data_IF_446606102412
#
_entry.id   IF_446606102412
#
_cell.length_a   1.000
_cell.length_b   1.000
_cell.length_c   1.000
_cell.angle_alpha   90.00
_cell.angle_beta   90.00
_cell.angle_gamma   90.00
#
_symmetry.space_group_name_H-M   'P 1'
#
loop_
_entity.id
_entity.type
_entity.pdbx_description
1 polymer ?
#
# COMPACT_ATOMS: atom_id res chain seq x y z
N UNK A 1 6.70 -4.04 -6.42
CA UNK A 1 7.54 -4.22 -8.43
C UNK A 1 7.03 -5.18 -8.62
N UNK A 2 5.92 -5.80 -8.63
CA UNK A 2 5.35 -6.87 -9.74
C UNK A 2 5.96 -7.08 -11.10
N UNK A 3 6.91 -7.31 -10.96
CA UNK A 3 7.95 -7.30 -12.30
C UNK A 3 6.89 -6.86 -13.82
N UNK A 4 6.25 -6.02 -13.82
CA UNK A 4 5.23 -5.19 -14.19
C UNK A 4 6.60 -4.12 -15.13
N UNK A 5 5.89 -4.19 -16.94
CA UNK A 5 6.60 -3.09 -17.10
C UNK A 5 6.43 -1.51 -16.94
N UNK A 6 5.00 -1.75 -16.66
CA UNK A 6 3.58 -0.30 -16.65
C UNK A 6 3.63 -0.77 -15.06
N UNK A 7 3.87 0.46 -14.01
CA UNK A 7 3.70 0.66 -12.78
C UNK A 7 1.54 1.30 -13.10
N UNK A 8 0.78 -0.17 -12.92
CA UNK A 8 -0.48 0.33 -13.04
C UNK A 8 -1.20 0.92 -12.45
N UNK A 9 -0.53 1.05 -10.86
CA UNK A 9 -1.22 1.16 -9.46
C UNK A 9 -1.11 2.82 -9.95
N UNK A 10 0.00 3.22 -10.38
CA UNK A 10 0.45 4.61 -10.44
C UNK A 10 -0.35 5.34 -11.75
N UNK A 11 -0.55 4.69 -12.93
CA UNK A 11 -1.33 4.82 -14.30
C UNK A 11 -2.59 5.09 -13.42
N UNK A 12 -3.17 4.38 -12.54
CA UNK A 12 -4.40 4.16 -12.02
C UNK A 12 -4.75 5.61 -11.31
N UNK A 13 -3.79 5.41 -10.52
CA UNK A 13 -3.75 7.29 -9.14
C UNK A 13 -3.79 8.64 -10.30
N UNK A 14 -3.05 8.59 -11.15
CA UNK A 14 -2.87 9.85 -11.94
C UNK A 14 -4.24 10.34 -12.97
N UNK A 15 -5.03 8.39 -13.42
CA UNK A 15 -5.98 9.02 -13.97
C UNK A 15 -7.02 9.62 -13.43
N UNK A 16 -7.12 9.36 -11.81
CA UNK A 16 -8.20 9.27 -11.53
C UNK A 16 -8.17 11.30 -10.69
N UNK A 17 -6.68 11.54 -10.88
CA UNK A 17 -6.00 12.80 -10.55
C UNK A 17 -6.53 13.66 -11.86
N UNK A 18 -6.35 13.22 -12.79
CA UNK A 18 -6.31 14.02 -14.04
C UNK A 18 -7.69 13.91 -14.92
N UNK A 19 -8.33 12.90 -15.20
CA UNK A 19 -9.32 12.89 -15.86
C UNK A 19 -11.17 13.32 -14.72
N UNK A 20 -11.03 13.09 -13.35
CA UNK A 20 -11.97 12.92 -12.79
C UNK A 20 -11.41 14.49 -11.90
N UNK A 21 -10.24 15.05 -12.36
CA UNK A 21 -10.15 16.24 -11.15
C UNK A 21 -10.17 15.53 -9.42
N UNK A 22 -9.60 14.71 -8.83
CA UNK A 22 -9.66 14.43 -7.56
C UNK A 22 -8.25 15.21 -7.27
N UNK A 23 -8.56 15.53 -5.56
CA UNK A 23 -7.60 16.45 -5.28
C UNK A 23 -6.03 15.75 -4.17
N UNK A 24 -6.88 14.56 -4.14
CA UNK A 24 -6.49 13.48 -3.06
C UNK A 24 -6.63 12.15 -3.36
N UNK A 25 -5.65 11.48 -3.60
CA UNK A 25 -5.71 9.96 -3.66
C UNK A 25 -4.33 9.40 -3.04
N UNK A 26 -4.77 8.30 -2.83
CA UNK A 26 -4.20 7.19 -1.55
C UNK A 26 -3.60 6.16 -2.24
N UNK A 27 -2.75 5.81 -1.67
CA UNK A 27 -2.32 4.17 -2.88
C UNK A 27 -1.64 3.38 -1.34
N UNK A 28 -2.40 2.12 -1.11
CA UNK A 28 -2.22 1.44 -0.28
C UNK A 28 -1.60 -0.06 -0.41
N UNK A 29 -0.43 -0.12 -0.32
CA UNK A 29 0.69 -1.19 -0.55
C UNK A 29 0.60 -2.46 0.32
N UNK A 30 0.55 -3.41 -0.06
CA UNK A 30 0.43 -4.81 1.22
C UNK A 30 0.57 -5.95 0.53
N UNK A 31 1.66 -5.78 -0.53
CA UNK A 31 2.02 -6.78 -1.52
C UNK A 31 3.49 -6.64 0.14
N UNK A 32 4.62 -8.02 0.01
CA UNK A 32 5.12 -8.16 1.05
C UNK A 32 6.49 -7.11 0.55
N UNK A 33 7.06 -7.31 -1.18
CA UNK A 33 7.82 -6.22 -1.17
C UNK A 33 7.65 -4.84 -1.18
N UNK A 34 8.64 -4.40 -0.71
CA UNK A 34 8.65 -2.45 -0.84
C UNK A 34 8.71 -2.02 -2.51
N UNK A 35 6.94 -1.33 -2.82
CA UNK A 35 6.63 -0.89 -4.17
C UNK A 35 7.81 0.29 -4.38
N UNK A 36 8.94 0.42 -4.57
CA UNK A 36 10.19 1.48 -4.99
C UNK A 36 9.57 2.44 -6.15
N UNK A 37 9.19 1.40 -6.98
CA UNK A 37 8.64 2.46 -8.29
C UNK A 37 7.69 3.31 -8.00
N UNK A 38 6.42 3.07 -6.95
CA UNK A 38 5.30 3.92 -6.88
C UNK A 38 5.60 4.87 -5.93
N UNK A 39 6.69 4.31 -4.96
CA UNK A 39 7.27 5.47 -3.91
C UNK A 39 7.74 6.62 -4.54
N UNK A 40 8.65 6.19 -5.96
CA UNK A 40 9.93 6.92 -6.79
C UNK A 40 8.61 8.01 -7.72
N UNK A 41 7.90 7.57 -8.41
CA UNK A 41 7.09 8.36 -9.08
C UNK A 41 5.86 9.69 -8.14
N UNK A 42 5.86 8.98 -6.93
CA UNK A 42 5.10 9.97 -6.30
C UNK A 42 5.87 10.93 -5.16
N UNK A 43 6.89 10.58 -5.19
CA UNK A 43 7.94 10.83 -4.40
C UNK A 43 7.88 12.92 -4.19
N UNK A 44 7.62 13.27 -4.99
CA UNK A 44 7.52 14.40 -4.98
C UNK A 44 5.74 15.14 -5.54
N UNK A 45 4.83 14.98 -5.07
CA UNK A 45 3.43 14.75 -5.38
C UNK A 45 2.48 14.80 -4.23
N UNK A 46 2.43 15.76 -3.97
CA UNK A 46 1.32 16.28 -2.94
C UNK A 46 0.07 15.35 -2.99
N UNK A 47 -0.40 15.47 -3.95
CA UNK A 47 -1.92 14.78 -4.44
C UNK A 47 -2.23 13.29 -3.79
N UNK A 48 -1.31 12.46 -3.84
CA UNK A 48 -0.56 11.09 -3.83
C UNK A 48 -0.05 11.06 -2.39
N UNK A 49 -0.79 10.20 -1.57
CA UNK A 49 -0.72 9.19 -0.87
C UNK A 49 -0.20 7.95 -0.88
N UNK A 50 1.15 8.07 -0.33
CA UNK A 50 1.62 6.31 -0.55
C UNK A 50 2.22 5.44 0.91
N UNK A 51 1.64 4.70 0.79
CA UNK A 51 1.77 3.58 2.24
C UNK A 51 1.89 2.10 1.86
N UNK A 52 2.99 1.65 2.12
CA UNK A 52 3.64 0.60 2.03
C UNK A 52 4.25 -0.29 3.28
N UNK A 53 3.43 -1.28 3.76
CA UNK A 53 3.38 -2.25 4.66
C UNK A 53 4.62 -3.45 4.05
N UNK A 54 5.33 -3.83 4.18
CA UNK A 54 6.37 -4.78 3.68
C UNK A 54 7.48 -5.14 4.57
N UNK A 55 8.07 -6.69 4.54
CA UNK A 55 9.15 -7.38 5.00
C UNK A 55 10.60 -6.42 4.97
N UNK A 56 11.16 -6.12 5.70
CA UNK A 56 12.72 -5.50 5.65
C UNK A 56 13.86 -6.02 6.72
N UNK A 57 14.61 -5.87 6.74
CA UNK A 57 15.06 -6.16 5.09
C UNK A 57 14.76 -7.05 4.45
N UNK A 58 14.35 -6.82 2.76
CA UNK A 58 13.36 -7.61 2.17
C UNK A 58 14.01 -7.13 0.36
N UNK A 59 14.07 -8.02 -0.68
CA UNK A 59 13.51 -7.45 -1.80
C UNK A 59 12.82 -6.65 -2.04
N UNK A 60 13.55 -4.96 -2.82
CA UNK A 60 14.17 -4.99 -3.03
C UNK A 60 15.42 -3.58 -2.18
N UNK A 61 15.34 -3.89 -0.87
CA UNK A 61 16.50 -3.33 -0.25
C UNK A 61 15.95 -1.82 -0.06
N UNK A 62 14.98 -1.05 -0.28
CA UNK A 62 14.37 0.34 0.10
C UNK A 62 13.13 0.08 0.83
N UNK A 63 12.76 1.29 1.13
CA UNK A 63 11.84 1.31 2.03
C UNK A 63 11.69 1.40 3.29
N UNK A 64 12.75 2.03 3.72
CA UNK A 64 13.03 2.42 5.00
C UNK A 64 12.06 3.75 5.63
N UNK A 65 11.71 3.54 7.11
CA UNK A 65 11.08 4.51 7.80
C UNK A 65 11.18 5.94 7.23
N UNK A 66 12.08 5.95 7.17
CA UNK A 66 13.07 7.57 7.20
C UNK A 66 12.54 7.75 5.55
N UNK A 67 12.00 7.28 5.09
CA UNK A 67 11.94 7.82 3.42
C UNK A 67 10.66 8.22 3.69
N UNK A 68 9.97 9.88 3.41
CA UNK A 68 8.59 10.65 3.55
C UNK A 68 8.28 10.86 2.38
N UNK A 69 9.41 11.31 1.62
CA UNK A 69 8.72 12.07 0.38
C UNK A 69 8.64 13.64 0.59
N UNK A 70 8.75 14.12 0.11
CA UNK A 70 9.68 15.89 -0.30
C UNK A 70 7.80 16.61 0.50
N UNK A 71 6.71 15.75 0.32
CA UNK A 71 5.26 16.63 1.38
C UNK A 71 4.96 15.76 1.91
N UNK A 72 6.01 14.48 3.22
CA UNK A 72 4.97 13.93 4.07
C UNK A 72 4.40 13.01 3.46
N UNK A 73 4.38 12.43 2.03
CA UNK A 73 2.95 12.06 1.53
C UNK A 73 3.87 10.10 1.42
N UNK A 74 4.94 10.03 1.77
CA UNK A 74 5.19 8.46 1.64
C UNK A 74 5.59 8.45 3.18
N UNK A 75 4.91 6.68 3.39
CA UNK A 75 4.95 6.57 4.64
C UNK A 75 5.41 4.67 4.02
N UNK A 76 6.39 4.32 5.05
CA UNK A 76 7.06 3.25 5.00
C UNK A 76 7.10 2.58 6.30
N UNK A 77 6.14 1.24 6.17
CA UNK A 77 6.02 0.34 7.53
C UNK A 77 7.10 -1.04 7.59
N UNK A 78 8.09 -0.51 7.23
CA UNK A 78 9.24 -2.01 7.61
C UNK A 78 9.30 -2.75 8.72
N UNK A 79 8.68 -3.81 8.43
CA UNK A 79 8.19 -4.98 9.47
C UNK A 79 9.29 -6.09 9.13
N UNK A 80 9.57 -7.01 10.15
CA UNK A 80 10.66 -7.86 10.17
C UNK A 80 9.97 -9.09 9.54
N UNK A 81 11.22 -9.97 9.22
CA UNK A 81 10.72 -11.28 8.96
C UNK A 81 9.87 -12.32 10.08
N UNK A 82 8.79 -13.09 10.12
CA UNK A 82 8.06 -13.41 11.42
C UNK A 82 7.51 -12.75 11.71
N UNK A 83 7.42 -11.43 11.51
CA UNK A 83 5.94 -10.84 11.85
C UNK A 83 4.54 -11.24 12.04
N UNK A 84 4.26 -11.83 13.04
CA UNK A 84 2.45 -12.18 13.07
C UNK A 84 1.16 -11.87 13.07
N UNK A 85 0.53 -12.25 12.10
CA UNK A 85 -1.12 -11.22 12.27
C UNK A 85 -1.26 -10.08 13.13
N UNK A 86 -1.34 -10.37 14.22
CA UNK A 86 -1.40 -9.39 15.63
C UNK A 86 -0.58 -8.50 15.31
N UNK A 87 0.83 -8.45 15.01
CA UNK A 87 1.87 -7.60 15.10
C UNK A 87 1.17 -6.29 13.87
N UNK A 88 1.17 -7.11 12.53
CA UNK A 88 0.78 -6.82 11.41
C UNK A 88 -0.55 -5.65 11.03
N UNK A 89 -0.77 -6.49 12.35
CA UNK A 89 -2.48 -5.62 12.64
C UNK A 89 -2.60 -4.01 13.36
N UNK A 90 -1.53 -4.23 14.30
CA UNK A 90 -1.22 -3.11 15.34
C UNK A 90 -0.49 -2.36 14.21
N UNK A 91 0.30 -2.28 13.38
CA UNK A 91 1.29 -1.66 12.48
C UNK A 91 -0.48 -0.97 11.43
N UNK A 92 -1.00 -1.69 11.32
CA UNK A 92 -1.90 -1.25 10.16
C UNK A 92 -2.53 -0.76 10.89
N UNK A 93 -2.73 0.16 11.73
CA UNK A 93 -3.87 0.93 12.56
C UNK A 93 -3.19 2.35 12.69
N UNK A 94 -1.39 2.49 12.46
CA UNK A 94 -0.90 3.51 12.03
C UNK A 94 -0.93 4.11 10.75
N UNK A 95 -1.49 3.04 9.48
CA UNK A 95 -2.16 3.24 7.95
C UNK A 95 -3.28 3.93 8.03
N UNK A 96 -4.14 3.20 9.03
CA UNK A 96 -5.99 4.07 8.86
C UNK A 96 -5.35 5.46 9.43
N UNK A 97 -4.76 5.88 10.80
CA UNK A 97 -4.65 6.98 11.11
C UNK A 97 -4.25 8.19 9.80
N UNK A 98 -3.30 7.41 9.33
CA UNK A 98 -2.92 8.42 8.06
C UNK A 98 -3.74 8.76 6.63
N UNK A 99 -4.09 7.08 6.42
CA UNK A 99 -5.65 8.06 5.58
C UNK A 99 -6.64 8.82 5.94
N UNK A 100 -7.05 8.30 7.19
CA UNK A 100 -7.96 9.22 7.93
C UNK A 100 -7.66 10.77 8.19
N UNK A 101 -6.57 11.03 8.05
CA UNK A 101 -5.59 12.27 8.24
C UNK A 101 -5.88 13.21 6.81
N UNK A 102 -5.31 12.26 5.86
CA UNK A 102 -5.13 12.86 4.54
C UNK A 102 -6.52 13.07 3.85
N UNK A 103 -7.41 12.17 3.90
CA UNK A 103 -8.77 12.65 3.80
C UNK A 103 -8.47 12.50 2.39
N UNK A 104 -8.59 10.83 1.57
CA UNK A 104 -8.17 10.88 0.03
C UNK A 104 -9.47 11.02 -0.53
N UNK A 105 -10.21 11.48 -1.52
CA UNK A 105 -11.10 11.24 -2.32
C UNK A 105 -11.38 10.03 -3.23
N UNK A 106 -10.13 8.55 -3.11
CA UNK A 106 -10.35 7.69 -3.92
C UNK A 106 -9.46 6.87 -2.95
N UNK A 107 -9.35 5.95 -2.77
CA UNK A 107 -8.24 4.74 -2.44
C UNK A 107 -8.01 3.35 -3.48
N UNK A 108 -6.35 3.64 -4.01
CA UNK A 108 -6.09 2.17 -4.71
C UNK A 108 -5.38 1.17 -3.58
N UNK A 109 -5.28 -0.28 -3.41
CA UNK A 109 -4.75 -1.12 -3.12
C UNK A 109 -3.77 -1.49 -4.28
N UNK A 110 -2.55 -1.58 -3.71
CA UNK A 110 -1.57 -2.32 -4.68
C UNK A 110 -1.98 -3.89 -3.68
N UNK A 111 -2.02 -4.68 -4.33
CA UNK A 111 -2.40 -6.13 -3.38
C UNK A 111 -1.88 -7.03 -3.43
N UNK A 112 -0.59 -7.73 -3.01
CA UNK A 112 -0.07 -8.65 -3.51
C UNK A 112 -0.53 -9.42 -2.23
N UNK A 113 -0.27 -10.63 -1.98
CA UNK A 113 -0.96 -11.73 -1.47
C UNK A 113 0.21 -12.54 -0.94
N UNK A 114 1.57 -12.39 -1.43
CA UNK A 114 3.05 -12.31 -0.72
C UNK A 114 2.91 -12.66 0.70
N UNK A 115 2.44 -12.12 1.55
CA UNK A 115 2.38 -11.50 3.07
C UNK A 115 1.85 -12.67 3.64
N UNK A 116 1.51 -13.72 3.00
CA UNK A 116 0.62 -14.84 3.48
C UNK A 116 1.74 -15.63 4.24
N UNK A 117 1.32 -16.60 5.61
CA UNK A 117 2.15 -17.62 6.08
C UNK A 117 2.27 -18.78 5.13
N UNK A 118 1.19 -19.16 4.02
CA UNK A 118 1.92 -20.01 3.11
C UNK A 118 2.50 -19.77 2.05
N UNK A 119 3.19 -18.13 1.79
CA UNK A 119 3.96 -17.88 0.43
C UNK A 119 5.53 -18.76 1.04
N UNK A 120 5.97 -19.07 -0.32
CA UNK A 120 7.43 -20.02 0.05
C UNK A 120 8.62 -19.03 -0.13
N UNK A 121 8.20 -18.00 -0.13
CA UNK A 121 9.82 -17.00 0.01
C UNK A 121 9.40 -16.29 0.63
N UNK A 122 8.52 -15.34 1.19
CA UNK A 122 8.63 -14.32 1.99
C UNK A 122 7.94 -15.33 3.41
N UNK A 123 8.20 -14.46 4.64
CA UNK A 123 8.12 -14.75 5.70
C UNK A 123 7.17 -14.04 6.65
N UNK A 124 6.29 -13.18 6.26
CA UNK A 124 5.35 -12.92 6.94
C UNK A 124 4.27 -14.20 7.37
N UNK A 125 3.62 -13.54 8.19
CA UNK A 125 2.45 -15.11 8.82
C UNK A 125 0.90 -14.39 8.70
N UNK A 126 0.59 -13.33 7.52
CA UNK A 126 -0.97 -12.74 7.24
C UNK A 126 -1.32 -14.73 7.26
N UNK A 127 -2.58 -14.34 7.43
CA UNK A 127 -3.91 -15.63 6.60
C UNK A 127 -5.06 -14.96 5.43
N UNK A 128 -5.59 -15.42 4.97
CA UNK A 128 -6.87 -14.98 4.63
C UNK A 128 -7.74 -14.06 4.87
N UNK A 129 -7.92 -14.73 6.47
CA UNK A 129 -8.70 -13.86 6.86
C UNK A 129 -8.14 -12.27 7.17
N UNK A 130 -6.85 -12.25 7.28
CA UNK A 130 -6.09 -11.01 7.81
C UNK A 130 -6.05 -10.16 6.81
N UNK A 131 -6.22 -10.42 5.45
CA UNK A 131 -6.73 -9.89 4.38
C UNK A 131 -7.76 -9.26 3.98
N UNK A 132 -8.96 -9.85 4.17
CA UNK A 132 -9.95 -9.65 4.58
C UNK A 132 -9.88 -8.52 5.76
N UNK A 133 -9.60 -8.42 6.77
CA UNK A 133 -9.80 -7.37 7.64
C UNK A 133 -8.73 -6.35 7.36
N UNK A 134 -7.97 -6.36 6.98
CA UNK A 134 -7.33 -5.32 6.05
C UNK A 134 -8.28 -4.38 5.20
N UNK A 135 -8.93 -5.23 4.16
CA UNK A 135 -9.55 -4.26 3.40
C UNK A 135 -10.99 -3.97 4.09
N UNK A 136 -11.58 -5.03 4.87
CA UNK A 136 -12.48 -4.09 5.36
C UNK A 136 -12.07 -2.96 6.53
N UNK A 137 -11.32 -2.72 7.11
CA UNK A 137 -10.82 -1.48 7.91
C UNK A 137 -10.19 -0.53 7.15
N UNK A 138 -9.80 -1.12 6.35
CA UNK A 138 -9.74 0.77 5.12
C UNK A 138 -10.97 1.07 4.47
N UNK A 139 -12.00 0.35 4.20
CA UNK A 139 -13.12 0.75 3.70
C UNK A 139 -13.91 1.50 5.08
N UNK A 140 -14.56 1.21 6.34
CA UNK A 140 -14.71 2.14 6.91
C UNK A 140 -14.31 3.62 7.61
N UNK A 141 -12.99 3.62 7.42
CA UNK A 141 -12.89 5.32 7.93
C UNK A 141 -13.05 6.02 6.57
N UNK A 142 -13.67 5.73 5.25
CA UNK A 142 -13.62 5.83 4.43
C UNK A 142 -15.46 6.09 3.98
N UNK A 143 -16.47 6.61 4.62
CA UNK A 143 -17.16 5.80 4.26
C UNK A 143 -18.56 6.68 3.03
N UNK A 144 -17.12 7.80 2.23
CA UNK A 144 -18.13 7.83 0.97
C UNK A 144 -17.05 7.85 -0.55
N UNK A 145 -15.56 6.86 -0.52
CA UNK A 145 -15.17 6.75 -1.60
C UNK A 145 -15.07 5.28 -2.11
N UNK A 146 -15.33 5.22 -3.22
CA UNK A 146 -15.05 3.85 -3.96
C UNK A 146 -13.72 3.37 -3.68
N UNK A 147 -14.30 1.96 -3.47
CA UNK A 147 -13.06 0.94 -3.87
C UNK A 147 -12.56 0.36 -4.74
N UNK A 148 -11.49 0.23 -5.67
CA UNK A 148 -11.34 -0.56 -6.86
C UNK A 148 -10.08 -1.07 -6.66
N UNK A 149 -10.53 -2.51 -6.68
CA UNK A 149 -9.71 -3.82 -7.21
C UNK A 149 -9.25 -3.58 -8.19
N UNK A 150 -7.55 -3.33 -8.49
CA UNK A 150 -7.10 -3.96 -10.03
C UNK A 150 -7.26 -5.23 -9.98
N UNK A 151 -8.22 -5.66 -10.96
CA UNK A 151 -7.92 -7.18 -11.46
C UNK A 151 -6.70 -7.29 -12.55
N UNK A 152 -5.80 -7.85 -11.61
CA UNK A 152 -4.53 -8.63 -12.37
C UNK A 152 -5.11 -9.88 -13.29
N UNK A 153 -4.51 -10.01 -14.01
CA UNK A 153 -5.26 -10.94 -15.06
C UNK A 153 -4.05 -12.35 -14.48
N UNK A 154 -4.38 -13.13 -13.59
CA UNK A 154 -3.61 -14.52 -13.33
C UNK A 154 -2.79 -15.13 -14.43
N UNK A 155 -1.75 -14.76 -14.82
CA UNK A 155 -1.02 -15.79 -16.01
C UNK A 155 -0.29 -16.61 -15.20
#
# INVERSE_FOLDING_TARGET
>A
MGFCIYNNVAVGADYWLEKYKLNKVAIIDFDVHHGNGTQDIFYNNEKVLYISTHQYPYYPGTGAEKEKGKYNNIFNIPLPAGTTSEEYLNAYEFVLKKIKKFKPEFILLSAGFDAHKDDPLAQLQLTSKDFYDLTKRTLNPVSYTHLTLPKTPYV
#
